data_IF_787811150115
#
_entry.id   IF_787811150115
#
_cell.length_a   1.000
_cell.length_b   1.000
_cell.length_c   1.000
_cell.angle_alpha   90.00
_cell.angle_beta   90.00
_cell.angle_gamma   90.00
#
_symmetry.space_group_name_H-M   'P 1'
#
loop_
_entity.id
_entity.type
_entity.pdbx_description
1 polymer ?
#
# COMPACT_ATOMS: atom_id res chain seq x y z
N UNK A 1 -8.42 38.90 -42.36
CA UNK A 1 -6.96 38.69 -42.53
C UNK A 1 -7.09 38.06 -40.68
N UNK A 2 -7.47 36.74 -40.54
CA UNK A 2 -6.41 36.05 -39.62
C UNK A 2 -6.19 36.23 -38.11
N UNK A 3 -7.09 36.14 -37.20
CA UNK A 3 -7.36 34.61 -36.85
C UNK A 3 -6.49 34.26 -35.43
N UNK A 4 -6.23 34.32 -34.31
CA UNK A 4 -5.50 33.31 -33.44
C UNK A 4 -6.74 32.79 -32.45
N UNK A 5 -7.21 31.86 -32.47
CA UNK A 5 -7.86 31.32 -31.25
C UNK A 5 -6.86 30.82 -30.14
N UNK A 6 -6.96 30.55 -28.67
CA UNK A 6 -6.59 29.62 -27.88
C UNK A 6 -7.11 29.97 -26.92
N UNK A 7 -8.04 29.28 -26.33
CA UNK A 7 -7.89 27.40 -26.02
C UNK A 7 -8.26 27.57 -24.49
N UNK A 8 -9.15 27.36 -24.81
CA UNK A 8 -9.44 26.80 -22.50
C UNK A 8 -8.86 25.41 -22.73
N UNK A 9 -7.96 25.39 -21.07
CA UNK A 9 -7.86 24.29 -20.50
C UNK A 9 -7.26 24.82 -18.63
N UNK A 10 -8.58 24.14 -18.12
CA UNK A 10 -8.93 23.78 -16.66
C UNK A 10 -8.31 23.03 -16.29
N UNK A 11 -7.28 23.68 -14.79
CA UNK A 11 -6.70 23.05 -14.36
C UNK A 11 -7.92 22.87 -12.89
N UNK A 12 -7.85 21.35 -13.05
CA UNK A 12 -9.04 20.44 -12.10
C UNK A 12 -8.04 20.14 -10.89
N UNK A 13 -7.78 21.33 -10.31
CA UNK A 13 -7.20 21.12 -8.71
C UNK A 13 -8.70 20.08 -7.94
N UNK A 14 -9.01 18.86 -8.67
CA UNK A 14 -10.09 18.10 -7.43
C UNK A 14 -8.96 17.77 -6.07
N UNK A 15 -9.39 18.80 -5.49
CA UNK A 15 -8.72 18.26 -3.78
C UNK A 15 -10.02 17.34 -3.67
N UNK A 16 -9.35 16.37 -3.81
CA UNK A 16 -10.36 14.98 -3.10
C UNK A 16 -10.37 15.03 -2.34
N UNK A 17 -11.61 15.71 -1.69
CA UNK A 17 -11.78 15.22 0.10
C UNK A 17 -11.67 14.18 0.37
N UNK A 18 -11.45 13.73 1.40
CA UNK A 18 -11.56 12.60 1.76
C UNK A 18 -12.78 12.44 2.64
N UNK A 19 -14.17 11.60 2.82
CA UNK A 19 -15.39 11.53 2.51
C UNK A 19 -15.35 11.72 3.89
N UNK A 20 -16.36 12.11 4.19
CA UNK A 20 -16.87 12.17 6.11
C UNK A 20 -17.39 11.38 6.69
N UNK A 21 -16.50 9.95 6.34
CA UNK A 21 -16.64 9.35 7.62
C UNK A 21 -15.34 9.45 8.70
N UNK A 22 -16.39 9.33 9.87
CA UNK A 22 -15.62 9.76 10.91
C UNK A 22 -14.61 8.61 10.52
N UNK A 23 -13.17 8.93 10.52
CA UNK A 23 -11.69 8.37 10.90
C UNK A 23 -11.75 7.80 11.92
N UNK A 24 -12.06 6.71 12.04
CA UNK A 24 -11.71 5.47 13.42
C UNK A 24 -11.27 4.83 13.97
N UNK A 25 -10.06 5.24 12.86
CA UNK A 25 -8.43 4.99 13.25
C UNK A 25 -7.67 5.72 14.34
N UNK A 26 -6.92 5.21 15.24
CA UNK A 26 -6.34 5.58 16.24
C UNK A 26 -5.27 6.86 15.92
N UNK A 27 -5.42 7.70 16.73
CA UNK A 27 -4.08 9.10 16.45
C UNK A 27 -3.08 8.06 16.12
N UNK A 28 -2.19 6.98 16.88
CA UNK A 28 -1.39 5.64 16.25
C UNK A 28 -1.28 5.61 15.24
N UNK A 29 -2.00 5.41 14.31
CA UNK A 29 -2.47 4.89 12.96
C UNK A 29 -2.71 6.14 12.11
N UNK A 30 -2.91 7.19 12.04
CA UNK A 30 -3.27 8.37 11.39
C UNK A 30 -0.91 9.14 11.41
N UNK A 31 -0.70 9.08 12.42
CA UNK A 31 0.91 9.12 12.74
C UNK A 31 1.66 8.55 11.72
N UNK A 32 1.68 6.83 11.43
CA UNK A 32 2.07 6.25 10.92
C UNK A 32 1.74 5.95 9.53
N UNK A 33 1.10 6.68 8.94
CA UNK A 33 -0.18 6.74 7.86
C UNK A 33 0.83 8.02 7.24
N UNK A 34 0.30 9.16 8.14
CA UNK A 34 1.46 10.43 7.53
C UNK A 34 3.15 10.15 7.17
N UNK A 35 3.54 9.26 7.94
CA UNK A 35 4.77 9.08 7.98
C UNK A 35 5.45 8.31 6.25
N UNK A 36 4.16 7.17 6.69
CA UNK A 36 4.15 6.27 5.03
C UNK A 36 3.82 7.59 4.25
N UNK A 37 3.38 8.39 4.30
CA UNK A 37 3.04 9.19 2.85
C UNK A 37 4.24 10.19 2.61
N UNK A 38 4.75 10.76 3.64
CA UNK A 38 6.10 11.66 3.76
C UNK A 38 7.19 11.66 3.28
N UNK A 39 7.73 10.14 2.60
CA UNK A 39 8.79 9.89 1.49
C UNK A 39 9.85 9.61 2.60
N UNK A 40 10.14 9.69 4.11
CA UNK A 40 10.63 8.98 4.90
C UNK A 40 11.14 7.38 4.68
N UNK A 41 12.49 7.32 4.62
CA UNK A 41 12.64 5.98 4.24
C UNK A 41 12.78 5.22 5.85
N UNK A 42 11.94 3.92 6.30
CA UNK A 42 11.75 3.11 6.82
C UNK A 42 13.18 2.32 7.50
N UNK A 43 14.39 2.77 6.92
CA UNK A 43 15.28 2.05 6.74
C UNK A 43 15.85 1.12 5.50
N UNK A 44 17.23 0.94 4.94
CA UNK A 44 17.27 0.23 4.04
C UNK A 44 16.68 -0.53 3.72
N UNK A 45 16.88 -1.60 5.18
CA UNK A 45 16.35 -3.09 4.63
C UNK A 45 14.75 -3.22 4.36
N UNK A 46 14.20 -2.55 5.39
CA UNK A 46 12.54 -1.96 5.12
C UNK A 46 12.31 -1.58 3.47
N UNK A 47 12.54 -0.58 3.21
CA UNK A 47 13.10 -0.04 2.02
C UNK A 47 13.16 -0.75 0.61
N UNK A 48 13.73 -1.92 0.83
CA UNK A 48 14.15 -2.92 -0.15
C UNK A 48 12.89 -4.23 -0.59
N UNK A 49 12.33 -4.37 0.93
CA UNK A 49 11.21 -5.26 0.89
C UNK A 49 9.81 -4.41 0.60
N UNK A 50 9.73 -3.03 0.70
CA UNK A 50 8.51 -2.12 0.66
C UNK A 50 9.04 -1.97 -1.20
N UNK A 51 9.75 -1.90 -1.55
CA UNK A 51 10.22 -1.89 -2.74
C UNK A 51 9.67 -3.00 -3.64
N UNK A 52 10.09 -4.49 -3.00
CA UNK A 52 9.69 -5.92 -3.56
C UNK A 52 8.13 -6.14 -3.87
N UNK A 53 8.01 -5.27 -2.58
CA UNK A 53 5.76 -5.22 -2.39
C UNK A 53 5.49 -4.56 -3.88
N UNK A 54 5.79 -3.24 -3.64
CA UNK A 54 5.40 -2.45 -4.88
C UNK A 54 5.75 -3.17 -6.38
N UNK A 55 6.47 -3.85 -6.43
CA UNK A 55 6.79 -4.61 -7.99
C UNK A 55 5.76 -5.86 -7.52
N UNK A 56 5.73 -7.01 -7.09
CA UNK A 56 4.73 -7.80 -6.84
C UNK A 56 3.38 -7.18 -6.95
N UNK A 57 2.73 -6.07 -6.49
CA UNK A 57 1.47 -5.11 -6.66
C UNK A 57 1.16 -4.91 -8.06
N UNK A 58 2.46 -4.22 -9.09
CA UNK A 58 2.68 -3.79 -10.00
C UNK A 58 2.60 -5.23 -11.47
N UNK A 59 3.03 -6.13 -11.00
CA UNK A 59 3.05 -7.30 -11.77
C UNK A 59 2.18 -8.26 -11.93
N UNK A 60 1.21 -8.97 -10.52
CA UNK A 60 0.52 -9.60 -10.48
C UNK A 60 -0.22 -9.82 -9.25
N UNK A 61 -0.24 -8.63 -8.62
CA UNK A 61 -0.88 -8.75 -7.46
C UNK A 61 -0.89 -9.35 -6.33
N UNK A 62 -1.53 -9.52 -4.91
CA UNK A 62 -1.47 -9.50 -3.99
C UNK A 62 -2.32 -10.95 -3.83
N UNK A 63 -3.13 -11.28 -4.78
CA UNK A 63 -4.07 -12.46 -4.66
C UNK A 63 -4.62 -12.86 -6.03
N UNK A 64 -4.37 -13.88 -6.34
CA UNK A 64 -4.49 -14.79 -7.22
C UNK A 64 -5.27 -16.09 -7.10
N UNK A 65 -5.56 -17.20 -8.08
CA UNK A 65 -5.33 -18.06 -8.51
C UNK A 65 -4.61 -19.29 -7.90
N UNK A 66 -4.41 -20.09 -6.59
CA UNK A 66 -3.37 -21.18 -6.71
C UNK A 66 -2.84 -21.41 -8.11
N UNK A 67 -1.03 -21.44 -7.82
CA UNK A 67 -0.33 -21.59 -8.95
C UNK A 67 0.77 -20.80 -8.42
N UNK A 68 2.50 -20.50 -9.34
CA UNK A 68 3.44 -20.92 -9.08
C UNK A 68 3.56 -20.11 -8.37
N UNK A 69 3.10 -18.44 -8.39
CA UNK A 69 3.98 -17.41 -6.99
C UNK A 69 2.25 -17.12 -6.15
N UNK A 70 1.31 -18.28 -5.74
CA UNK A 70 0.22 -17.87 -5.11
C UNK A 70 0.03 -19.32 -4.14
N UNK A 71 -0.24 -19.58 -3.14
CA UNK A 71 -0.35 -20.88 -2.29
C UNK A 71 -1.38 -20.93 -2.43
N UNK A 72 -1.87 -22.40 -1.80
CA UNK A 72 -3.19 -22.81 -1.74
C UNK A 72 -4.68 -22.12 -1.66
N UNK A 73 -4.28 -21.02 -0.85
CA UNK A 73 -5.65 -19.94 -0.84
C UNK A 73 -5.72 -18.79 -1.84
N UNK A 74 -4.75 -18.84 -2.53
CA UNK A 74 -4.80 -17.79 -3.64
C UNK A 74 -4.00 -16.64 -2.98
N UNK A 75 -3.00 -16.92 -2.07
CA UNK A 75 -1.62 -15.57 -1.76
C UNK A 75 -0.34 -15.20 -2.14
N UNK A 76 -0.10 -13.94 -2.50
CA UNK A 76 1.46 -14.66 -3.56
C UNK A 76 2.12 -14.78 -1.97
N UNK A 77 2.69 -16.15 -2.04
CA UNK A 77 4.09 -16.47 -1.37
C UNK A 77 4.78 -15.53 -0.68
N UNK A 78 5.68 -14.79 -1.99
CA UNK A 78 6.60 -13.63 -1.62
C UNK A 78 6.33 -12.89 -0.76
N UNK A 79 5.11 -12.43 -0.84
CA UNK A 79 4.05 -11.03 -0.36
C UNK A 79 4.10 -11.44 1.29
N UNK A 80 3.60 -12.57 1.53
CA UNK A 80 3.08 -13.36 2.79
C UNK A 80 4.43 -13.49 3.85
N UNK A 81 5.88 -13.42 2.92
CA UNK A 81 7.00 -13.75 3.29
C UNK A 81 7.53 -12.25 3.77
N UNK A 82 7.75 -11.38 3.28
CA UNK A 82 7.93 -9.89 3.56
C UNK A 82 7.13 -9.65 4.43
N UNK A 83 5.80 -9.87 4.86
CA UNK A 83 4.83 -9.80 5.74
C UNK A 83 5.49 -10.53 7.77
N UNK A 84 5.75 -11.65 7.31
CA UNK A 84 6.56 -12.16 8.50
C UNK A 84 7.83 -11.71 8.38
N UNK A 85 8.83 -11.28 7.61
CA UNK A 85 10.05 -10.57 7.80
C UNK A 85 9.83 -8.83 8.66
N UNK A 86 9.19 -8.28 8.07
CA UNK A 86 8.35 -7.20 8.49
C UNK A 86 8.21 -6.89 9.94
N UNK A 87 6.81 -8.48 10.45
CA UNK A 87 6.38 -8.52 11.70
C UNK A 87 8.01 -8.81 12.97
N UNK A 88 9.02 -9.30 12.02
CA UNK A 88 10.20 -10.19 13.16
C UNK A 88 10.63 -9.07 13.23
N UNK A 89 10.81 -7.93 12.31
CA UNK A 89 11.55 -6.69 12.48
C UNK A 89 11.09 -5.54 13.31
N UNK A 90 9.88 -5.44 12.94
CA UNK A 90 9.40 -3.90 13.68
C UNK A 90 8.28 -4.61 14.44
N UNK A 91 7.77 -5.58 14.43
CA UNK A 91 5.93 -6.19 14.44
C UNK A 91 5.30 -5.38 13.46
N UNK A 92 3.76 -5.18 14.39
CA UNK A 92 2.60 -4.60 13.27
C UNK A 92 2.87 -3.51 13.29
N UNK A 93 3.56 -2.19 13.55
CA UNK A 93 3.98 -1.05 13.01
C UNK A 93 4.38 -0.97 12.49
N UNK A 94 5.42 -1.51 12.06
CA UNK A 94 6.29 -1.98 10.90
C UNK A 94 5.56 -2.20 9.69
N UNK A 95 4.95 -3.18 9.44
CA UNK A 95 3.76 -4.00 8.57
C UNK A 95 2.88 -2.76 8.33
N UNK A 96 2.36 -1.90 9.31
CA UNK A 96 1.18 -1.11 9.11
C UNK A 96 2.02 0.01 8.16
N UNK A 97 3.09 0.63 8.94
CA UNK A 97 3.86 1.36 7.83
C UNK A 97 4.30 0.74 6.68
N UNK A 98 4.53 -0.39 5.66
CA UNK A 98 4.70 -0.81 4.54
C UNK A 98 3.31 -1.01 4.16
N UNK A 99 1.94 -1.35 4.67
CA UNK A 99 1.45 -1.34 4.32
C UNK A 99 0.42 0.22 3.64
N UNK A 100 0.52 1.19 4.57
CA UNK A 100 0.36 2.51 4.60
C UNK A 100 1.52 2.93 2.90
N UNK A 101 2.49 2.74 2.72
CA UNK A 101 3.25 2.85 2.12
C UNK A 101 2.89 2.16 0.51
N UNK A 102 2.16 0.90 0.80
CA UNK A 102 1.39 0.38 -0.94
C UNK A 102 0.81 0.89 -0.86
N UNK A 103 -0.14 1.53 -0.14
CA UNK A 103 -1.89 2.28 -0.26
C UNK A 103 -1.22 3.39 -1.09
N UNK A 104 -0.16 4.29 -0.17
CA UNK A 104 0.27 5.60 -1.40
C UNK A 104 0.85 5.41 -2.68
N UNK A 105 1.38 4.31 -2.97
CA UNK A 105 2.10 3.75 -4.31
C UNK A 105 1.04 3.18 -5.44
N UNK A 106 0.56 2.16 -4.92
CA UNK A 106 -0.41 1.91 -5.74
C UNK A 106 -2.03 1.42 -5.42
N UNK A 107 -2.19 2.62 -4.70
CA UNK A 107 -3.51 2.79 -4.12
C UNK A 107 -4.31 2.00 -3.13
N UNK A 108 -5.74 2.16 -3.19
CA UNK A 108 -6.15 1.33 -1.92
C UNK A 108 -6.77 -0.27 -2.37
N UNK A 109 -7.04 -0.05 -3.40
CA UNK A 109 -7.75 -1.31 -3.76
C UNK A 109 -6.28 -2.50 -3.84
N UNK A 110 -5.11 -1.92 -4.42
CA UNK A 110 -3.82 -3.11 -3.93
C UNK A 110 -3.25 -3.13 -2.39
N UNK A 111 -3.67 -1.79 -1.80
CA UNK A 111 -3.76 -2.02 -0.25
C UNK A 111 -4.62 -3.30 0.68
N UNK A 112 -5.57 -3.03 0.50
CA UNK A 112 -7.03 -4.12 0.29
C UNK A 112 -6.50 -5.76 -0.02
N UNK A 113 -5.66 -6.20 -1.00
CA UNK A 113 -5.39 -6.95 -1.31
C UNK A 113 -4.38 -7.85 -0.82
N UNK A 114 -3.16 -6.71 -0.43
CA UNK A 114 -2.37 -6.79 0.54
C UNK A 114 -2.80 -7.41 1.88
N UNK A 115 -3.81 -6.32 2.57
CA UNK A 115 -3.89 -6.74 3.84
C UNK A 115 -4.79 -8.52 3.84
N UNK A 116 -5.78 -8.66 2.41
CA UNK A 116 -6.08 -9.83 2.92
C UNK A 116 -4.89 -11.04 2.69
N UNK A 117 -3.95 -11.03 2.06
CA UNK A 117 -3.10 -11.65 1.91
C UNK A 117 -2.05 -11.81 2.89
N UNK A 118 -1.73 -10.70 3.76
CA UNK A 118 -1.33 -10.78 4.89
C UNK A 118 -2.25 -11.11 6.25
N UNK A 119 -3.14 -11.80 6.20
CA UNK A 119 -3.98 -12.39 6.78
C UNK A 119 -3.36 -13.21 7.88
N UNK A 120 -3.64 -13.57 9.09
CA UNK A 120 -2.88 -14.39 10.04
C UNK A 120 -1.55 -14.16 10.14
N UNK A 121 -0.85 -13.17 9.55
CA UNK A 121 0.73 -12.80 10.15
C UNK A 121 0.77 -12.29 11.18
N UNK A 122 1.38 -12.56 12.48
CA UNK A 122 1.45 -12.15 13.67
C UNK A 122 0.02 -11.56 14.02
N UNK A 123 0.37 -10.49 14.55
CA UNK A 123 -1.00 -9.80 14.86
C UNK A 123 -1.73 -9.21 13.93
N UNK A 124 -1.35 -9.18 12.52
CA UNK A 124 -2.49 -8.96 11.73
C UNK A 124 -3.21 -9.84 11.43
N UNK A 125 -4.95 -8.80 11.34
CA UNK A 125 -6.06 -9.23 11.21
C UNK A 125 -6.42 -10.53 10.60
N UNK A 126 -7.29 -11.24 11.59
CA UNK A 126 -7.64 -12.66 10.89
C UNK A 126 -8.39 -12.65 9.41
#
# INVERSE_FOLDING_TARGET
>A
MVGQKSNHISDESKDQQPSHFADLRSDKEKRIEKRAYSSLSLGPDVDVLVAELVEIGRTCGFISTPGSNFDDNGYHIRARQIGMQLDKMGGMELMQAAYYRIVAILGPVAGRSLEVAWGYIGNWWP
#
